data_IF_247551579644
#
_entry.id   IF_247551579644
#
_cell.length_a   1.000
_cell.length_b   1.000
_cell.length_c   1.000
_cell.angle_alpha   90.00
_cell.angle_beta   90.00
_cell.angle_gamma   90.00
#
_symmetry.space_group_name_H-M   'P 1'
#
loop_
_entity.id
_entity.type
_entity.pdbx_description
1 polymer ?
#
# COMPACT_ATOMS: atom_id res chain seq x y z
N UNK A 1 -24.18 -3.44 -13.77
CA UNK A 1 -24.62 -2.98 -12.72
C UNK A 1 -25.18 -4.33 -12.13
N UNK A 2 -24.13 -3.61 -10.36
CA UNK A 2 -24.53 -4.67 -9.30
C UNK A 2 -25.86 -4.74 -8.67
N UNK A 3 -26.87 -6.02 -8.52
CA UNK A 3 -27.78 -5.57 -8.13
C UNK A 3 -27.81 -5.37 -6.58
N UNK A 4 -29.04 -4.06 -6.03
CA UNK A 4 -28.84 -4.07 -4.51
C UNK A 4 -29.38 -5.24 -3.84
N UNK A 5 -29.50 -6.04 -4.11
CA UNK A 5 -29.77 -7.29 -3.42
C UNK A 5 -28.30 -7.91 -2.94
N UNK A 6 -27.77 -7.80 -4.13
CA UNK A 6 -26.31 -8.82 -3.80
C UNK A 6 -25.35 -7.42 -2.93
N UNK A 7 -25.41 -6.57 -3.26
CA UNK A 7 -24.66 -5.77 -2.36
C UNK A 7 -24.72 -5.57 -0.82
N UNK A 8 -26.39 -5.50 -0.66
CA UNK A 8 -26.90 -6.18 0.92
C UNK A 8 -25.99 -7.21 1.29
N UNK A 9 -26.54 -8.49 0.76
CA UNK A 9 -26.20 -10.05 1.00
C UNK A 9 -24.62 -9.87 0.95
N UNK A 10 -23.85 -9.24 0.59
CA UNK A 10 -22.19 -8.84 0.60
C UNK A 10 -21.73 -8.13 1.76
N UNK A 11 -22.44 -7.37 2.12
CA UNK A 11 -22.27 -6.34 3.23
C UNK A 11 -22.16 -6.96 4.51
N UNK A 12 -24.31 -7.88 4.92
CA UNK A 12 -24.26 -8.33 5.65
C UNK A 12 -23.58 -9.88 6.16
N UNK A 13 -22.95 -10.46 5.31
CA UNK A 13 -21.75 -11.44 5.11
C UNK A 13 -20.65 -10.99 5.81
N UNK A 14 -19.92 -10.11 5.94
CA UNK A 14 -18.85 -9.49 6.07
C UNK A 14 -17.95 -9.72 4.75
N UNK A 15 -18.74 -9.53 3.72
CA UNK A 15 -17.88 -9.18 2.21
C UNK A 15 -17.27 -7.88 1.69
N UNK A 16 -16.14 -7.56 1.72
CA UNK A 16 -16.25 -6.34 0.90
C UNK A 16 -16.25 -6.21 -0.45
N UNK A 17 -16.54 -5.21 -1.28
CA UNK A 17 -16.82 -5.28 -2.55
C UNK A 17 -15.89 -4.47 -2.85
N UNK A 18 -14.47 -4.63 -3.97
CA UNK A 18 -14.25 -3.31 -4.13
C UNK A 18 -13.88 -3.69 -5.60
N UNK A 19 -14.09 -2.09 -6.61
CA UNK A 19 -14.25 -1.96 -7.56
C UNK A 19 -13.11 -1.78 -8.31
N UNK A 20 -12.13 -2.87 -8.87
CA UNK A 20 -10.94 -2.84 -9.14
C UNK A 20 -10.89 -3.02 -10.38
N UNK A 21 -10.35 -2.35 -11.68
CA UNK A 21 -10.00 -3.43 -12.99
C UNK A 21 -9.55 -5.08 -13.22
N UNK A 22 -9.49 -5.26 -14.21
CA UNK A 22 -8.59 -6.46 -14.01
C UNK A 22 -7.62 -6.85 -13.22
N UNK A 23 -7.96 -8.23 -12.59
CA UNK A 23 -7.07 -8.48 -11.68
C UNK A 23 -6.53 -7.58 -10.76
N UNK A 24 -6.82 -6.51 -10.25
CA UNK A 24 -6.81 -5.50 -8.90
C UNK A 24 -5.99 -4.25 -9.53
N UNK A 25 -5.60 -4.00 -11.09
CA UNK A 25 -4.56 -3.48 -11.32
C UNK A 25 -4.82 -2.11 -11.23
N UNK A 26 -6.26 -1.34 -11.32
CA UNK A 26 -7.06 0.11 -11.19
C UNK A 26 -8.04 -0.26 -9.99
N UNK A 27 -7.65 0.80 -9.16
CA UNK A 27 -8.67 0.92 -8.42
C UNK A 27 -9.59 2.19 -8.45
N UNK A 28 -11.35 2.11 -7.82
CA UNK A 28 -12.01 2.57 -8.30
C UNK A 28 -13.07 3.21 -7.64
N UNK A 29 -13.14 1.96 -6.75
CA UNK A 29 -13.98 2.43 -5.49
C UNK A 29 -14.14 1.43 -4.50
N UNK A 30 -14.34 1.20 -3.32
CA UNK A 30 -14.68 0.34 -2.36
C UNK A 30 -15.87 0.08 -1.61
N UNK A 31 -17.12 -0.79 -1.05
CA UNK A 31 -17.83 -0.71 -0.02
C UNK A 31 -17.05 -0.53 1.42
N UNK A 32 -17.68 -1.43 2.31
CA UNK A 32 -17.48 -1.75 3.83
C UNK A 32 -16.10 -2.95 3.55
N UNK A 33 -15.02 -2.37 4.38
CA UNK A 33 -14.02 -3.28 4.55
C UNK A 33 -14.01 -4.75 4.86
N UNK A 34 -13.30 -5.14 4.47
CA UNK A 34 -13.12 -6.76 5.27
C UNK A 34 -12.38 -6.50 6.48
N UNK A 35 -12.03 -5.81 7.29
CA UNK A 35 -11.81 -5.85 8.23
C UNK A 35 -13.17 -5.43 9.52
N UNK A 36 -13.44 -6.53 10.25
CA UNK A 36 -14.18 -6.71 11.08
C UNK A 36 -13.72 -5.89 12.66
N UNK A 37 -12.66 -5.33 12.37
CA UNK A 37 -11.83 -4.73 13.72
C UNK A 37 -11.31 -3.50 13.28
N UNK A 38 -11.04 -1.89 14.21
CA UNK A 38 -10.97 -1.21 13.93
C UNK A 38 -9.35 -1.45 13.99
N UNK A 39 -8.47 -2.36 14.60
CA UNK A 39 -7.22 -1.99 15.17
C UNK A 39 -6.37 -1.92 14.62
N UNK A 40 -6.58 -2.10 13.14
CA UNK A 40 -4.98 -1.68 12.09
C UNK A 40 -4.90 -0.02 11.89
N UNK A 41 -6.16 0.55 11.52
CA UNK A 41 -6.88 2.06 11.81
C UNK A 41 -6.64 2.68 12.95
N UNK A 42 -6.80 2.30 14.48
CA UNK A 42 -6.67 3.13 15.44
C UNK A 42 -5.01 3.09 15.43
N UNK A 43 -4.23 1.85 14.86
CA UNK A 43 -2.94 1.15 15.00
C UNK A 43 -2.07 2.91 14.39
N UNK A 44 -2.46 2.82 12.78
CA UNK A 44 -2.36 3.69 12.00
C UNK A 44 -2.45 5.07 12.49
N UNK A 45 -3.62 5.34 12.87
CA UNK A 45 -3.75 6.83 13.40
C UNK A 45 -2.66 7.44 14.70
N UNK A 46 -2.50 6.14 15.61
CA UNK A 46 -1.93 6.37 16.76
C UNK A 46 -0.69 6.62 16.09
N UNK A 47 0.03 5.85 15.24
CA UNK A 47 1.30 5.85 14.52
C UNK A 47 1.59 7.43 13.61
N UNK A 48 0.57 7.52 13.11
CA UNK A 48 1.14 8.90 12.38
C UNK A 48 0.69 10.09 12.97
N UNK A 49 0.18 10.47 13.93
CA UNK A 49 -0.38 11.47 15.23
C UNK A 49 0.72 11.47 15.61
N UNK A 50 1.28 10.19 16.14
CA UNK A 50 2.99 10.75 17.72
C UNK A 50 4.31 10.30 16.61
N UNK A 51 4.70 11.94 16.61
CA UNK A 51 5.85 12.13 16.00
C UNK A 51 6.65 10.98 16.02
N UNK A 52 7.27 10.27 17.28
CA UNK A 52 8.38 9.25 17.77
C UNK A 52 7.55 7.90 16.41
N UNK A 53 6.10 7.87 16.93
CA UNK A 53 6.27 5.91 16.06
C UNK A 53 6.06 6.54 14.47
N UNK A 54 5.60 7.45 14.14
CA UNK A 54 5.59 8.09 13.20
C UNK A 54 6.73 7.92 12.41
N UNK A 55 7.75 8.50 13.04
CA UNK A 55 9.52 8.50 12.32
C UNK A 55 9.91 6.64 12.05
N UNK A 56 9.41 6.05 13.39
CA UNK A 56 9.74 4.82 13.84
C UNK A 56 9.56 3.69 12.52
N UNK A 57 7.81 4.05 12.09
CA UNK A 57 7.17 3.18 10.75
C UNK A 57 7.83 3.92 9.43
N UNK A 58 8.17 5.01 9.30
CA UNK A 58 9.01 5.67 8.25
C UNK A 58 10.28 4.69 8.13
N UNK A 59 11.49 4.93 8.99
CA UNK A 59 12.59 4.01 9.33
C UNK A 59 12.57 2.43 8.74
N UNK A 60 11.33 2.22 9.46
CA UNK A 60 10.82 0.33 9.24
C UNK A 60 11.02 0.48 7.04
N UNK A 61 9.74 1.48 7.37
CA UNK A 61 9.61 1.30 5.11
C UNK A 61 11.50 1.85 4.61
N UNK A 62 12.06 2.55 5.07
CA UNK A 62 13.48 2.76 4.43
C UNK A 62 13.95 1.35 4.63
N UNK A 63 14.37 1.08 5.79
CA UNK A 63 15.60 -0.42 6.01
C UNK A 63 14.33 -1.42 5.30
N UNK A 64 12.98 -1.81 5.05
CA UNK A 64 13.06 -2.99 3.85
C UNK A 64 13.15 -2.77 2.07
N UNK A 65 13.89 -1.36 1.18
CA UNK A 65 14.14 -1.06 0.82
C UNK A 65 15.65 -1.49 0.71
N UNK A 66 16.54 -1.60 1.63
CA UNK A 66 18.02 -1.71 1.63
C UNK A 66 18.25 -3.18 2.48
N UNK A 67 17.79 -4.43 2.38
CA UNK A 67 17.51 -5.59 2.80
C UNK A 67 18.89 -5.99 3.54
N UNK A 68 20.12 -5.83 3.23
CA UNK A 68 21.01 -6.22 2.74
C UNK A 68 22.22 -5.26 3.80
N UNK A 69 21.81 -4.04 4.45
CA UNK A 69 22.64 -3.01 4.73
C UNK A 69 21.77 -2.84 6.30
N UNK A 70 22.53 -2.38 7.31
CA UNK A 70 22.07 -1.55 8.06
C UNK A 70 22.51 -0.23 8.20
N UNK A 71 20.85 0.05 8.45
CA UNK A 71 20.33 1.54 8.23
C UNK A 71 19.95 1.83 9.41
N UNK A 72 20.10 0.86 10.78
CA UNK A 72 19.49 2.02 12.19
C UNK A 72 19.69 2.66 12.69
N UNK A 73 21.42 2.85 12.58
CA UNK A 73 21.93 4.35 12.59
C UNK A 73 21.91 5.17 11.94
N UNK A 74 21.37 5.52 10.79
CA UNK A 74 21.50 6.17 9.68
C UNK A 74 20.26 7.35 9.78
N UNK A 75 20.21 8.47 10.19
CA UNK A 75 19.33 9.46 10.33
C UNK A 75 18.32 9.87 8.92
N UNK A 76 17.15 10.49 9.51
CA UNK A 76 16.16 10.38 8.06
C UNK A 76 16.47 11.17 6.63
N UNK A 77 17.41 12.03 7.04
CA UNK A 77 17.89 12.56 5.59
C UNK A 77 18.79 11.88 5.05
N UNK A 78 19.60 11.02 5.89
CA UNK A 78 20.73 10.49 5.22
C UNK A 78 19.70 9.34 4.65
N UNK A 79 18.93 8.61 4.96
CA UNK A 79 18.11 7.41 4.55
C UNK A 79 17.50 7.96 3.38
N UNK A 80 16.90 9.18 3.39
CA UNK A 80 16.49 9.90 2.32
C UNK A 80 17.26 10.22 0.51
N UNK A 81 18.21 10.66 1.20
CA UNK A 81 19.74 10.79 0.30
C UNK A 81 20.28 9.27 -0.46
N UNK A 82 20.19 8.17 0.46
CA UNK A 82 20.16 6.78 -0.01
C UNK A 82 19.93 6.58 -0.89
N UNK A 83 18.08 6.74 -0.70
CA UNK A 83 17.04 5.32 -1.45
C UNK A 83 17.09 6.85 -2.81
N UNK A 84 17.26 8.59 -2.63
CA UNK A 84 17.67 8.66 -4.23
C UNK A 84 18.59 8.37 -4.95
N UNK A 85 19.66 7.98 -4.28
CA UNK A 85 21.01 7.46 -5.15
C UNK A 85 20.53 5.90 -5.29
N UNK A 86 19.52 4.96 -4.64
CA UNK A 86 19.50 3.79 -4.58
C UNK A 86 18.29 3.78 -6.23
N UNK A 87 17.94 4.59 -5.96
CA UNK A 87 16.51 4.85 -7.47
C UNK A 87 17.29 4.87 -8.48
N UNK A 88 18.49 6.14 -8.65
CA UNK A 88 19.33 6.38 -9.65
C UNK A 88 19.64 5.01 -10.54
N UNK A 89 20.50 4.58 -9.46
CA UNK A 89 21.04 3.13 -9.87
C UNK A 89 20.61 2.51 -10.34
N UNK A 90 19.08 1.77 -9.93
CA UNK A 90 17.57 1.09 -10.29
C UNK A 90 18.01 1.63 -11.86
N UNK A 91 17.54 2.77 -11.77
CA UNK A 91 17.37 3.95 -13.55
C UNK A 91 18.71 3.48 -14.51
N UNK A 92 19.72 3.61 -14.16
CA UNK A 92 20.85 3.48 -14.98
C UNK A 92 20.94 1.90 -15.31
N UNK A 93 20.58 0.82 -14.06
CA UNK A 93 21.09 -0.11 -14.94
C UNK A 93 20.25 -1.06 -15.23
N UNK A 94 18.79 -0.57 -15.48
CA UNK A 94 17.72 -0.91 -16.39
C UNK A 94 17.55 -0.43 -17.82
N UNK A 95 17.93 0.93 -17.72
CA UNK A 95 18.60 1.50 -18.86
C UNK A 95 19.83 0.96 -19.94
N UNK A 96 20.48 0.76 -19.22
CA UNK A 96 22.24 -0.41 -20.04
C UNK A 96 21.73 -1.58 -20.43
N UNK A 97 20.95 -2.19 -19.25
CA UNK A 97 20.04 -3.46 -19.24
C UNK A 97 19.14 -4.17 -21.14
N UNK A 98 18.47 -2.81 -21.12
CA UNK A 98 17.29 -2.62 -22.01
C UNK A 98 18.12 -2.27 -23.39
N UNK A 99 19.20 -1.41 -23.26
CA UNK A 99 19.52 -0.25 -24.62
C UNK A 99 18.30 1.06 -24.35
N UNK A 100 17.40 1.14 -23.34
CA UNK A 100 16.62 2.20 -23.44
C UNK A 100 17.35 3.71 -22.83
N UNK A 101 16.98 4.83 -23.67
CA UNK A 101 17.90 5.55 -22.79
C UNK A 101 17.00 6.30 -21.94
N UNK A 102 17.44 6.74 -20.97
CA UNK A 102 16.75 7.36 -19.86
C UNK A 102 17.49 8.45 -19.32
N UNK A 103 17.06 9.88 -19.27
CA UNK A 103 17.24 11.01 -19.01
C UNK A 103 16.70 11.43 -17.68
N UNK A 104 15.36 11.46 -17.75
CA UNK A 104 14.27 12.05 -16.60
C UNK A 104 13.30 11.82 -16.38
N UNK A 105 12.62 11.35 -14.94
CA UNK A 105 11.19 11.00 -14.92
C UNK A 105 10.58 12.33 -15.06
N UNK A 106 9.57 12.43 -16.37
CA UNK A 106 8.90 13.19 -16.94
C UNK A 106 7.56 12.98 -16.52
N UNK A 107 6.94 13.53 -15.52
CA UNK A 107 5.41 13.14 -15.74
C UNK A 107 4.32 14.78 -15.45
N UNK A 108 4.03 14.67 -17.22
CA UNK A 108 2.89 15.38 -17.44
C UNK A 108 1.70 15.19 -16.92
N UNK A 109 0.29 15.69 -16.15
CA UNK A 109 -0.64 15.07 -15.62
C UNK A 109 -1.71 15.45 -16.57
N UNK A 110 -1.83 16.54 -17.89
CA UNK A 110 -2.15 16.97 -18.88
C UNK A 110 -2.10 16.34 -20.20
N UNK A 111 -0.56 15.93 -20.21
CA UNK A 111 -0.66 14.89 -21.07
C UNK A 111 -0.27 14.08 -21.16
N UNK A 112 -0.79 12.55 -21.16
CA UNK A 112 -0.14 11.29 -20.82
C UNK A 112 0.14 10.85 -22.35
N UNK A 113 -0.03 11.21 -23.21
CA UNK A 113 0.76 10.47 -24.43
C UNK A 113 1.70 11.63 -25.06
N UNK A 114 2.42 12.68 -24.68
CA UNK A 114 3.60 13.47 -25.42
C UNK A 114 4.48 12.95 -24.20
N UNK A 115 4.59 12.09 -23.04
CA UNK A 115 5.68 11.33 -22.63
C UNK A 115 6.79 10.44 -23.31
N UNK A 116 8.25 10.58 -23.51
CA UNK A 116 8.97 9.64 -23.74
C UNK A 116 8.09 7.80 -23.69
N UNK A 117 8.42 6.99 -24.42
CA UNK A 117 7.75 5.59 -24.33
C UNK A 117 8.20 5.03 -23.09
N UNK A 118 9.30 5.46 -22.31
CA UNK A 118 9.59 4.50 -21.31
C UNK A 118 8.73 5.48 -19.82
N UNK A 119 8.83 6.61 -19.96
CA UNK A 119 7.52 7.44 -18.98
C UNK A 119 6.13 7.30 -18.86
N UNK A 120 5.28 6.69 -20.52
CA UNK A 120 4.22 6.12 -20.56
C UNK A 120 4.71 4.95 -19.85
N UNK A 121 5.39 4.12 -20.02
CA UNK A 121 5.47 2.98 -19.28
C UNK A 121 5.65 2.82 -17.83
N UNK A 122 6.17 3.78 -17.55
CA UNK A 122 6.65 3.60 -15.86
C UNK A 122 5.09 4.55 -15.21
N UNK A 123 4.71 5.27 -16.02
CA UNK A 123 3.13 6.20 -15.42
C UNK A 123 2.18 5.13 -15.39
N UNK A 124 2.13 3.51 -16.45
CA UNK A 124 1.09 2.68 -16.41
C UNK A 124 1.64 1.74 -15.56
N UNK A 125 2.63 1.60 -15.36
CA UNK A 125 2.78 0.19 -14.38
C UNK A 125 3.13 0.72 -13.33
N UNK A 126 3.56 2.11 -12.80
CA UNK A 126 3.06 2.50 -11.43
C UNK A 126 1.23 2.96 -11.21
N UNK A 127 0.66 3.18 -12.23
CA UNK A 127 -0.78 3.24 -11.61
C UNK A 127 -1.30 1.71 -11.54
N UNK A 128 -1.19 1.10 -12.23
CA UNK A 128 -1.12 -0.43 -12.20
C UNK A 128 -0.77 -1.45 -10.10
N UNK A 129 0.37 -0.69 -9.92
CA UNK A 129 0.91 -1.13 -8.57
C UNK A 129 -0.03 -0.48 -7.31
N UNK A 130 -0.67 0.93 -8.03
CA UNK A 130 -1.25 2.02 -7.00
C UNK A 130 -2.62 1.48 -6.96
N UNK A 131 -3.01 1.09 -7.80
CA UNK A 131 -4.71 0.20 -7.94
C UNK A 131 -4.65 -1.09 -6.73
N UNK A 132 -3.25 -1.62 -6.83
CA UNK A 132 -3.53 -2.83 -6.37
C UNK A 132 -3.29 -2.79 -4.71
N UNK A 133 -2.14 -1.95 -4.28
CA UNK A 133 -1.64 -1.30 -2.99
C UNK A 133 -3.09 -0.55 -2.25
N UNK A 134 -4.04 0.55 -3.36
CA UNK A 134 -4.94 0.84 -2.82
C UNK A 134 -6.08 -0.30 -2.21
N UNK A 135 -6.24 -1.45 -2.87
CA UNK A 135 -7.23 -2.42 -2.64
C UNK A 135 -6.64 -3.21 -1.44
N UNK A 136 -5.66 -3.69 -0.84
CA UNK A 136 -5.06 -4.42 -0.13
C UNK A 136 -5.18 -3.28 1.34
N UNK A 137 -5.01 -2.08 1.07
CA UNK A 137 -5.52 -1.02 2.57
C UNK A 137 -6.07 -0.57 2.72
N UNK A 138 -7.38 -0.98 1.79
CA UNK A 138 -8.93 -0.34 2.11
C UNK A 138 -9.07 -2.27 2.75
N UNK A 139 -9.30 -2.99 1.84
CA UNK A 139 -9.62 -4.59 2.30
C UNK A 139 -9.10 -4.84 4.07
N UNK A 140 -7.38 -4.09 4.56
CA UNK A 140 -7.53 -4.43 5.85
C UNK A 140 -7.64 -3.08 6.91
N UNK A 141 -9.00 -2.27 6.26
CA UNK A 141 -9.43 -1.30 7.01
C UNK A 141 -8.33 0.14 7.44
N UNK A 142 -7.41 0.13 6.73
CA UNK A 142 -6.22 1.15 6.76
C UNK A 142 -6.85 2.44 6.04
N UNK A 143 -7.00 3.39 6.27
CA UNK A 143 -6.42 4.76 6.08
C UNK A 143 -5.95 5.11 4.68
N UNK A 144 -6.13 5.23 3.26
CA UNK A 144 -5.28 5.13 2.17
C UNK A 144 -4.37 7.03 2.33
N UNK A 145 -5.16 7.63 3.17
CA UNK A 145 -4.89 9.26 3.45
C UNK A 145 -3.56 9.42 4.33
N UNK A 146 -3.34 8.46 5.36
CA UNK A 146 -2.84 8.42 6.34
C UNK A 146 -1.32 7.88 6.30
N UNK A 147 -0.30 8.59 5.39
CA UNK A 147 1.07 8.56 5.42
C UNK A 147 1.80 8.68 6.34
N UNK A 148 3.12 7.86 6.15
CA UNK A 148 4.18 8.26 7.25
C UNK A 148 5.24 9.37 6.25
N UNK A 149 5.51 8.39 5.42
CA UNK A 149 6.59 9.45 4.54
C UNK A 149 5.93 10.44 3.18
N UNK A 150 4.81 10.29 2.53
CA UNK A 150 4.28 11.23 2.10
C UNK A 150 3.27 11.80 2.65
N UNK A 151 2.92 12.91 2.30
CA UNK A 151 1.56 13.80 3.54
C UNK A 151 0.73 14.89 2.49
N UNK A 152 -0.33 15.33 2.78
CA UNK A 152 -1.30 15.98 2.09
C UNK A 152 -2.14 15.58 0.98
N UNK A 153 -1.63 13.88 0.66
CA UNK A 153 -2.59 13.52 -0.23
C UNK A 153 -3.59 12.35 0.00
N UNK A 154 -4.93 12.19 -0.33
CA UNK A 154 -6.01 11.29 -0.21
C UNK A 154 -5.35 9.70 -0.44
N UNK A 155 -3.82 9.67 -0.87
CA UNK A 155 -3.51 8.34 -1.49
C UNK A 155 -1.73 8.56 -0.73
N UNK A 156 -1.27 9.54 0.17
CA UNK A 156 -0.08 9.20 0.92
C UNK A 156 0.24 8.14 1.41
N UNK A 157 -0.68 7.45 1.90
CA UNK A 157 -0.27 5.47 2.24
C UNK A 157 0.01 4.55 1.36
N UNK A 158 -0.99 4.97 0.24
CA UNK A 158 -0.65 4.22 -1.31
C UNK A 158 0.86 4.41 -1.69
N UNK A 159 0.87 5.65 -2.07
CA UNK A 159 2.12 5.82 -2.26
C UNK A 159 3.53 5.19 -1.30
N UNK A 160 3.28 5.34 -0.24
CA UNK A 160 4.60 4.64 0.82
C UNK A 160 4.83 3.60 0.68
N UNK A 161 3.55 2.37 0.83
CA UNK A 161 3.73 1.46 0.56
C UNK A 161 4.03 0.79 -1.22
N UNK A 162 3.58 1.59 -2.26
CA UNK A 162 3.61 1.25 -3.44
C UNK A 162 5.63 1.56 -3.93
N UNK A 163 6.21 2.55 -3.19
CA UNK A 163 7.28 2.53 -3.14
C UNK A 163 8.53 1.43 -2.55
N UNK A 164 8.31 0.76 -1.71
CA UNK A 164 8.48 -0.51 -1.85
C UNK A 164 8.70 -1.87 -2.73
N UNK A 165 8.10 -1.37 -3.81
CA UNK A 165 7.82 -2.23 -4.31
C UNK A 165 8.49 -2.30 -5.71
N UNK A 166 8.14 -0.39 -6.04
CA UNK A 166 8.59 -0.08 -7.21
C UNK A 166 9.93 -0.78 -8.18
N UNK A 167 10.94 -0.68 -7.38
CA UNK A 167 12.22 -1.27 -7.77
C UNK A 167 12.44 -2.41 -8.72
N UNK A 168 11.87 -3.65 -7.71
CA UNK A 168 11.73 -4.69 -7.95
C UNK A 168 10.57 -5.06 -9.35
N UNK A 169 9.81 -4.16 -9.18
CA UNK A 169 8.33 -4.62 -10.29
C UNK A 169 8.50 -3.70 -10.92
N UNK A 170 7.75 -2.65 -10.78
CA UNK A 170 7.29 -2.07 -11.73
C UNK A 170 8.46 -0.76 -12.85
N UNK A 171 10.04 -0.60 -12.47
CA UNK A 171 10.96 -0.25 -13.24
C UNK A 171 11.53 -1.07 -14.08
N UNK A 172 11.66 -2.58 -13.54
CA UNK A 172 12.28 -3.55 -14.93
C UNK A 172 11.17 -3.72 -15.91
N UNK A 173 9.61 -3.97 -15.06
CA UNK A 173 9.11 -4.52 -16.37
C UNK A 173 8.40 -2.97 -17.19
N UNK A 174 8.38 -1.75 -17.12
CA UNK A 174 8.99 -0.54 -17.82
C UNK A 174 9.74 -0.66 -18.93
N UNK A 175 10.96 -1.03 -18.41
CA UNK A 175 12.20 -0.47 -19.32
C UNK A 175 12.13 -1.86 -19.88
N UNK A 176 11.31 -3.23 -19.78
CA UNK A 176 11.08 -4.27 -20.91
C UNK A 176 10.15 -3.81 -21.52
N UNK A 177 9.17 -3.36 -21.17
CA UNK A 177 8.10 -3.21 -22.31
C UNK A 177 8.41 -1.60 -23.39
N UNK A 178 9.33 -0.59 -22.84
CA UNK A 178 9.69 0.50 -23.89
C UNK A 178 11.15 -0.46 -24.79
N UNK A 179 11.63 -1.07 -24.25
CA UNK A 179 12.45 -2.04 -25.40
C UNK A 179 11.46 -2.59 -26.01
N UNK A 180 10.24 -3.00 -25.93
CA UNK A 180 9.53 -4.48 -26.67
C UNK A 180 8.49 -3.54 -27.30
N UNK A 181 9.00 -2.10 -27.58
CA UNK A 181 7.73 -1.11 -28.33
C UNK A 181 6.42 -1.53 -28.88
N UNK A 182 5.73 -2.18 -28.11
CA UNK A 182 4.49 -2.55 -28.45
C UNK A 182 3.58 -1.60 -28.76
N UNK A 183 2.91 -2.01 -30.17
CA UNK A 183 1.50 -0.75 -30.40
C UNK A 183 0.75 -0.32 -29.36
N UNK A 184 0.34 -1.02 -28.30
CA UNK A 184 -0.30 -0.27 -27.16
C UNK A 184 0.48 -0.79 -25.96
N UNK A 185 1.28 0.18 -25.79
CA UNK A 185 2.34 0.37 -24.87
C UNK A 185 1.60 0.30 -23.19
N UNK A 186 0.93 1.18 -23.56
CA UNK A 186 0.01 1.42 -21.84
C UNK A 186 -0.83 0.55 -21.34
N UNK A 187 -1.40 -0.36 -22.26
CA UNK A 187 -2.26 -1.58 -22.33
C UNK A 187 -1.79 -2.68 -21.92
N UNK A 188 -0.28 -3.05 -22.24
CA UNK A 188 0.34 -4.22 -22.51
C UNK A 188 1.51 -4.30 -21.40
N UNK A 189 2.15 -2.78 -20.87
CA UNK A 189 2.62 -2.67 -19.30
C UNK A 189 1.66 -2.88 -18.49
N UNK A 190 0.14 -2.57 -18.12
CA UNK A 190 -0.48 -3.19 -17.22
C UNK A 190 -0.84 -4.53 -17.28
N UNK A 191 -1.15 -5.42 -18.58
CA UNK A 191 -0.84 -6.78 -18.53
C UNK A 191 -0.18 -7.44 -17.86
N UNK A 192 1.28 -6.91 -18.29
CA UNK A 192 2.90 -7.52 -17.52
C UNK A 192 3.10 -6.84 -16.08
N UNK A 193 2.63 -6.35 -15.28
CA UNK A 193 2.46 -5.70 -14.15
C UNK A 193 1.52 -6.44 -13.30
N UNK A 194 0.54 -6.88 -13.90
CA UNK A 194 -0.88 -8.11 -13.41
C UNK A 194 -0.34 -9.25 -13.53
N UNK A 195 0.56 -9.54 -14.45
CA UNK A 195 0.96 -11.30 -14.22
C UNK A 195 1.83 -11.38 -13.64
N UNK A 196 2.89 -10.47 -13.13
CA UNK A 196 4.09 -10.04 -12.43
C UNK A 196 3.64 -10.42 -11.33
N UNK A 197 2.43 -9.24 -10.37
CA UNK A 197 1.75 -9.23 -9.29
C UNK A 197 1.07 -10.58 -8.96
N UNK A 198 0.46 -10.83 -10.09
CA UNK A 198 -0.07 -12.43 -9.38
C UNK A 198 0.61 -13.93 -9.10
N UNK A 199 1.86 -13.96 -10.14
CA UNK A 199 2.51 -15.35 -9.99
C UNK A 199 3.90 -14.82 -8.90
N UNK A 200 3.90 -13.70 -8.50
CA UNK A 200 5.22 -12.77 -7.28
C UNK A 200 4.23 -13.21 -6.40
N UNK A 201 2.92 -13.27 -6.27
CA UNK A 201 2.33 -13.10 -4.40
C UNK A 201 2.34 -12.00 -4.15
N UNK A 202 2.04 -10.70 -4.50
CA UNK A 202 2.43 -9.50 -4.17
C UNK A 202 1.41 -8.98 -3.51
N UNK A 203 0.55 -9.54 -3.80
CA UNK A 203 -1.11 -8.95 -3.04
C UNK A 203 -0.99 -9.86 -1.09
N UNK A 204 -0.80 -11.02 -1.12
CA UNK A 204 -0.45 -11.50 0.58
C UNK A 204 0.85 -11.04 1.00
N UNK A 205 2.11 -10.95 -0.02
CA UNK A 205 2.97 -9.92 0.47
C UNK A 205 2.98 -8.37 0.90
N UNK A 206 2.13 -7.81 0.10
CA UNK A 206 1.46 -6.46 0.83
C UNK A 206 1.04 -6.50 2.09
N UNK A 207 -0.09 -7.18 2.30
CA UNK A 207 -0.98 -7.96 3.57
C UNK A 207 -0.06 -7.56 4.63
N UNK A 208 1.22 -8.44 4.21
CA UNK A 208 1.93 -8.87 5.45
C UNK A 208 2.73 -7.59 6.05
N UNK A 209 3.06 -7.00 4.61
CA UNK A 209 3.96 -5.64 5.07
C UNK A 209 3.54 -4.76 5.70
N UNK A 210 2.13 -4.20 5.51
CA UNK A 210 1.66 -3.51 6.10
C UNK A 210 1.26 -3.94 7.62
N UNK A 211 0.43 -5.08 7.67
CA UNK A 211 0.54 -4.88 9.02
C UNK A 211 1.69 -5.51 10.07
N UNK A 212 2.77 -5.93 9.04
CA UNK A 212 4.00 -6.05 10.35
C UNK A 212 4.81 -3.87 10.39
N UNK A 213 4.34 -3.22 9.34
CA UNK A 213 4.69 -1.51 9.70
C UNK A 213 3.71 -1.33 10.99
N UNK A 214 2.48 -1.61 10.76
CA UNK A 214 1.46 -1.09 11.77
C UNK A 214 1.13 -1.96 12.97
N UNK A 215 2.35 -2.77 13.29
CA UNK A 215 1.90 -3.97 14.72
C UNK A 215 2.62 -3.09 15.58
N UNK A 216 2.02 -2.71 16.54
CA UNK A 216 2.36 -2.20 18.02
C UNK A 216 3.57 -3.02 18.90
N UNK A 217 4.30 -2.40 19.09
CA UNK A 217 5.18 -3.09 19.78
C UNK A 217 4.88 -3.47 21.31
N UNK A 218 4.12 -2.10 21.62
CA UNK A 218 3.00 -2.23 23.19
C UNK A 218 2.32 -3.51 23.15
N UNK A 219 1.76 -4.16 22.04
CA UNK A 219 0.85 -5.09 22.56
C UNK A 219 1.60 -6.27 22.67
N UNK A 220 2.45 -6.17 22.80
CA UNK A 220 3.43 -7.78 23.39
C UNK A 220 2.96 -8.95 23.93
N UNK A 221 2.38 -8.98 24.94
CA UNK A 221 1.36 -9.52 25.39
C UNK A 221 0.00 -10.12 25.11
N UNK A 222 0.11 -10.10 23.48
CA UNK A 222 -1.02 -11.07 22.65
C UNK A 222 -0.25 -11.20 21.83
N UNK A 223 0.33 -13.03 21.70
CA UNK A 223 0.51 -13.67 21.19
C UNK A 223 0.39 -14.02 19.83
N UNK A 224 -1.27 -14.28 19.88
CA UNK A 224 -2.25 -14.76 18.99
C UNK A 224 -2.59 -13.50 17.80
N UNK A 225 -2.06 -13.16 16.83
CA UNK A 225 -2.63 -12.41 15.59
C UNK A 225 -2.94 -13.86 14.38
N UNK A 226 -2.81 -14.96 15.15
CA UNK A 226 -3.49 -16.01 14.33
C UNK A 226 -5.18 -16.17 14.94
N UNK A 227 -5.51 -15.44 16.42
CA UNK A 227 -6.67 -15.21 16.83
C UNK A 227 -7.43 -13.45 16.72
N UNK A 228 -7.69 -12.83 15.64
CA UNK A 228 -8.15 -12.18 15.47
C UNK A 228 -9.69 -12.38 16.08
N UNK A 229 -9.82 -12.27 17.27
CA UNK A 229 -11.38 -12.90 17.84
C UNK A 229 -12.28 -10.83 17.16
N UNK A 230 -12.91 -11.43 16.17
CA UNK A 230 -13.83 -10.62 14.92
C UNK A 230 -15.12 -10.06 15.65
N UNK A 231 -15.70 -10.21 16.79
CA UNK A 231 -17.06 -9.74 17.16
C UNK A 231 -17.01 -8.81 18.53
N UNK A 232 -15.87 -8.64 19.19
CA UNK A 232 -16.11 -7.90 20.42
C UNK A 232 -16.38 -6.56 20.11
N UNK A 233 -17.39 -6.37 20.16
CA UNK A 233 -17.58 -4.51 20.32
C UNK A 233 -17.06 -4.03 21.90
N UNK A 234 -16.23 -3.87 22.15
CA UNK A 234 -15.88 -2.67 23.39
C UNK A 234 -16.32 -1.71 23.46
N UNK A 235 -17.15 -0.94 24.91
CA UNK A 235 -17.07 0.56 25.30
C UNK A 235 -16.24 1.60 25.47
N UNK A 236 -15.81 2.05 24.83
CA UNK A 236 -14.54 3.35 25.30
C UNK A 236 -15.18 4.23 27.19
N UNK A 237 -14.39 3.76 27.60
CA UNK A 237 -14.34 4.59 29.38
C UNK A 237 -12.86 5.36 28.93
N UNK A 238 -13.34 6.11 29.71
CA UNK A 238 -11.98 7.42 29.99
C UNK A 238 -10.99 6.73 31.39
N UNK A 239 -11.21 5.88 32.14
CA UNK A 239 -10.77 5.56 33.32
C UNK A 239 -9.87 4.24 33.26
N UNK A 240 -10.21 3.08 32.32
CA UNK A 240 -9.19 2.21 32.95
C UNK A 240 -10.01 1.41 30.84
N UNK A 241 -8.68 0.54 30.55
CA UNK A 241 -9.23 -0.55 29.19
C UNK A 241 -10.67 -0.75 29.15
N UNK A 242 -10.63 -0.75 27.81
CA UNK A 242 -12.06 -1.12 26.86
C UNK A 242 -12.87 -2.08 27.20
N UNK A 243 -14.14 -1.77 27.98
CA UNK A 243 -15.02 -3.10 28.38
C UNK A 243 -15.91 -3.50 27.70
N UNK A 244 -16.11 -4.71 28.07
CA UNK A 244 -16.92 -5.50 26.61
C UNK A 244 -18.46 -4.88 26.53
N UNK A 245 -18.87 -4.54 25.06
CA UNK A 245 -20.35 -4.09 24.97
C UNK A 245 -21.38 -5.06 24.69
N UNK A 246 -22.71 -5.10 25.14
CA UNK A 246 -23.35 -5.72 24.91
C UNK A 246 -23.82 -6.73 26.14
N UNK A 247 -23.44 -5.56 27.27
CA UNK A 247 -23.95 -6.19 28.97
C UNK A 247 -24.55 -4.77 28.98
N UNK A 248 -25.61 -5.16 29.68
CA UNK A 248 -27.06 -3.96 29.70
C UNK A 248 -26.37 -3.36 31.46
N UNK A 249 -25.71 -2.21 31.07
CA UNK A 249 -25.07 -1.46 32.68
C UNK A 249 -26.62 -1.08 33.29
N UNK A 250 -27.40 -1.06 33.98
CA UNK A 250 -28.62 -0.93 34.33
C UNK A 250 -28.42 -1.89 35.80
N UNK A 251 -27.77 -1.06 36.40
CA UNK A 251 -27.90 -1.13 38.22
C UNK A 251 -30.04 -0.38 38.05
N UNK A 252 -30.58 -1.64 39.10
CA UNK A 252 -32.13 -1.09 39.26
C UNK A 252 -31.39 0.30 40.19
N UNK A 253 -32.22 1.24 39.69
CA UNK A 253 -32.96 2.56 40.41
C UNK A 253 -33.40 3.62 39.81
#
# INVERSE_FOLDING_TARGET
>A
MMPRRTTLLMSDNGSAVVWVGERGVRYYAHGVSLARSSRLLEAQARAVTNTRARLQVARAMYAMRFPNEDVSGLLMQQLRGREGARVRTVYRQHAERTGVEWNRRNYDKDDWDAGEPINQALSAANSALYGLVHSVIVALGCSPALGFVHTGHHRSFVYDIADLYKAELTIPIAFDIAAEEPEELSAATRRRVRDAIYNGKLLERCARDIQKLLRDESSLETTDFEELDFDVISLWDDRDASVAGGVGYGDDF
#
